data_IF_282831021435
#
_entry.id   IF_282831021435
#
_cell.length_a   1.000
_cell.length_b   1.000
_cell.length_c   1.000
_cell.angle_alpha   90.00
_cell.angle_beta   90.00
_cell.angle_gamma   90.00
#
_symmetry.space_group_name_H-M   'P 1'
#
loop_
_entity.id
_entity.type
_entity.pdbx_description
1 polymer ?
#
# COMPACT_ATOMS: atom_id res chain seq x y z
N UNK A 1 -24.39 -37.64 48.00
CA UNK A 1 -23.60 -38.71 48.31
C UNK A 1 -22.99 -39.33 47.11
N UNK A 2 -21.82 -38.90 46.54
CA UNK A 2 -20.88 -39.98 45.52
C UNK A 2 -21.03 -40.67 44.70
N UNK A 3 -21.11 -40.46 43.83
CA UNK A 3 -19.21 -41.18 43.08
C UNK A 3 -19.00 -40.03 41.52
N UNK A 4 -18.13 -39.55 41.67
CA UNK A 4 -16.84 -39.40 40.75
C UNK A 4 -16.49 -41.02 40.10
N UNK A 5 -16.24 -41.05 38.80
CA UNK A 5 -14.57 -41.43 38.24
C UNK A 5 -15.02 -41.95 36.57
N UNK A 6 -14.61 -42.01 35.92
CA UNK A 6 -14.04 -41.61 34.54
C UNK A 6 -13.23 -40.95 33.62
N UNK A 7 -11.92 -40.61 34.00
CA UNK A 7 -10.46 -40.86 33.68
C UNK A 7 -11.08 -40.86 31.99
N UNK A 8 -9.67 -39.11 31.56
CA UNK A 8 -8.80 -38.77 30.22
C UNK A 8 -8.94 -39.77 29.20
N UNK A 9 -9.44 -39.66 28.52
CA UNK A 9 -7.97 -39.76 26.70
C UNK A 9 -8.33 -38.79 26.18
N UNK A 10 -6.50 -38.67 26.17
CA UNK A 10 -6.10 -37.50 25.37
C UNK A 10 -6.26 -38.10 24.44
N UNK A 11 -5.92 -37.20 22.98
CA UNK A 11 -5.25 -37.23 21.34
C UNK A 11 -6.64 -37.55 20.52
N UNK A 12 -6.33 -37.06 19.42
CA UNK A 12 -5.68 -36.84 18.22
C UNK A 12 -6.30 -35.60 17.33
N UNK A 13 -5.56 -34.34 17.54
CA UNK A 13 -5.60 -33.15 16.37
C UNK A 13 -6.03 -33.96 15.22
N UNK A 14 -6.92 -33.03 14.37
CA UNK A 14 -7.08 -33.22 13.00
C UNK A 14 -7.72 -31.88 12.47
N UNK A 15 -6.83 -30.62 12.19
CA UNK A 15 -6.87 -29.70 11.23
C UNK A 15 -7.62 -28.15 11.52
N UNK A 16 -6.92 -27.60 12.82
CA UNK A 16 -6.96 -26.00 12.51
C UNK A 16 -6.27 -25.75 10.86
N UNK A 17 -7.28 -25.91 9.91
CA UNK A 17 -7.73 -25.39 8.75
C UNK A 17 -7.59 -23.74 8.95
N UNK A 18 -6.20 -23.38 9.47
CA UNK A 18 -6.13 -22.06 9.47
C UNK A 18 -6.32 -21.28 7.74
N UNK A 19 -7.48 -21.00 7.16
CA UNK A 19 -7.44 -20.40 6.27
C UNK A 19 -6.68 -19.17 6.76
N UNK A 20 -5.74 -18.65 6.15
CA UNK A 20 -5.12 -17.14 6.34
C UNK A 20 -5.83 -16.18 5.56
N UNK A 21 -6.64 -15.92 6.49
CA UNK A 21 -7.77 -15.16 6.06
C UNK A 21 -7.36 -13.25 5.27
N UNK A 22 -5.84 -13.28 5.63
CA UNK A 22 -5.32 -11.78 5.69
C UNK A 22 -4.86 -11.16 3.76
N UNK A 23 -5.03 -11.74 2.71
CA UNK A 23 -5.22 -11.70 1.47
C UNK A 23 -5.54 -10.61 1.09
N UNK A 24 -6.79 -10.10 1.06
CA UNK A 24 -7.74 -9.09 0.81
C UNK A 24 -7.47 -7.87 0.91
N UNK A 25 -6.32 -8.09 1.74
CA UNK A 25 -6.40 -6.27 1.96
C UNK A 25 -4.90 -5.61 1.14
N UNK A 26 -3.98 -6.36 0.58
CA UNK A 26 -2.63 -6.60 0.34
C UNK A 26 -2.93 -5.95 -1.57
N UNK A 27 -4.27 -6.65 -2.43
CA UNK A 27 -4.65 -5.89 -2.98
C UNK A 27 -5.58 -5.26 -3.53
N UNK A 28 -5.92 -4.12 -2.49
CA UNK A 28 -6.57 -3.70 -2.23
C UNK A 28 -6.02 -2.14 -1.94
N UNK A 29 -5.00 -2.30 -1.33
CA UNK A 29 -3.63 -1.03 -1.16
C UNK A 29 -3.15 -0.38 -2.57
N UNK A 30 -2.69 -1.84 -3.21
CA UNK A 30 -1.90 -1.59 -4.81
C UNK A 30 -3.25 -0.68 -5.42
N UNK A 31 -4.38 -1.09 -5.45
CA UNK A 31 -5.86 -0.12 -6.32
C UNK A 31 -5.65 1.14 -5.69
N UNK A 32 -5.41 1.18 -4.40
CA UNK A 32 -5.36 2.85 -3.55
C UNK A 32 -4.33 4.07 -4.38
N UNK A 33 -3.10 3.35 -3.87
CA UNK A 33 -2.29 3.46 -4.34
C UNK A 33 -1.80 3.88 -5.88
N UNK A 34 -2.68 3.10 -6.71
CA UNK A 34 -1.89 3.20 -8.31
C UNK A 34 -3.49 4.59 -8.75
N UNK A 35 -4.56 4.83 -7.81
CA UNK A 35 -5.53 5.61 -8.10
C UNK A 35 -5.08 7.00 -7.56
N UNK A 36 -4.02 6.93 -6.11
CA UNK A 36 -3.64 8.19 -5.44
C UNK A 36 -2.46 8.55 -6.87
N UNK A 37 -2.04 7.84 -7.45
CA UNK A 37 -0.62 8.04 -8.51
C UNK A 37 -1.38 8.53 -9.64
N UNK A 38 -2.32 7.98 -9.91
CA UNK A 38 -3.08 8.90 -11.19
C UNK A 38 -3.50 10.10 -11.04
N UNK A 39 -4.58 10.11 -10.27
CA UNK A 39 -4.33 11.96 -9.54
C UNK A 39 -3.36 12.54 -9.48
N UNK A 40 -2.48 12.30 -8.85
CA UNK A 40 -1.11 13.02 -8.90
C UNK A 40 -0.74 13.46 -10.05
N UNK A 41 -0.61 12.47 -10.98
CA UNK A 41 -0.31 12.77 -12.75
C UNK A 41 -0.97 13.55 -12.88
N UNK A 42 -2.12 13.31 -13.15
CA UNK A 42 -2.90 14.53 -13.72
C UNK A 42 -3.27 16.12 -13.71
N UNK A 43 -3.11 15.87 -11.60
CA UNK A 43 -3.17 17.39 -10.78
C UNK A 43 -1.51 18.14 -11.76
N UNK A 44 -0.63 17.20 -11.67
CA UNK A 44 0.38 17.84 -12.32
C UNK A 44 0.55 18.38 -13.57
N UNK A 45 0.21 17.50 -14.15
CA UNK A 45 0.11 17.50 -15.74
C UNK A 45 -0.56 18.91 -16.45
N UNK A 46 -2.09 19.15 -15.40
CA UNK A 46 -2.70 20.15 -15.53
C UNK A 46 -2.32 21.56 -14.95
N UNK A 47 -1.05 21.32 -13.79
CA UNK A 47 -0.78 22.23 -13.27
C UNK A 47 -0.38 23.82 -13.62
N UNK A 48 0.12 23.59 -14.75
CA UNK A 48 1.04 25.05 -15.81
C UNK A 48 -0.41 25.83 -16.32
N UNK A 49 -1.28 25.27 -16.70
CA UNK A 49 -2.74 25.93 -17.12
C UNK A 49 -3.65 26.32 -16.18
N UNK A 50 -3.43 26.10 -14.72
CA UNK A 50 -4.28 26.99 -14.18
C UNK A 50 -3.70 28.22 -13.45
N UNK A 51 -4.78 29.58 -13.25
CA UNK A 51 -4.21 30.57 -12.39
C UNK A 51 -3.34 30.48 -10.77
N UNK A 52 -2.69 31.24 -10.84
CA UNK A 52 -1.61 31.70 -9.39
C UNK A 52 -2.70 30.45 -8.35
N UNK A 53 -4.68 31.21 -8.10
CA UNK A 53 -4.75 30.90 -6.63
C UNK A 53 -5.38 29.58 -6.86
N UNK A 54 -5.46 28.38 -8.14
CA UNK A 54 -5.74 27.66 -9.00
C UNK A 54 -4.43 27.00 -8.15
N UNK A 55 -2.95 27.03 -8.61
CA UNK A 55 -2.01 26.34 -8.40
C UNK A 55 -1.80 26.07 -7.00
N UNK A 56 -2.11 27.29 -6.25
CA UNK A 56 -1.92 27.22 -4.71
C UNK A 56 -2.53 25.80 -4.03
N UNK A 57 -3.82 25.79 -4.50
CA UNK A 57 -4.81 25.11 -4.24
C UNK A 57 -4.77 23.41 -4.87
N UNK A 58 -4.57 23.69 -5.91
CA UNK A 58 -3.65 22.04 -6.89
C UNK A 58 -2.13 21.39 -6.02
N UNK A 59 -1.37 22.25 -5.83
CA UNK A 59 -0.32 21.68 -4.94
C UNK A 59 -0.96 21.71 -2.89
N UNK A 60 -1.81 21.96 -2.86
CA UNK A 60 -2.21 22.14 -1.17
C UNK A 60 -3.21 20.80 -1.06
N UNK A 61 -3.58 20.69 -2.63
CA UNK A 61 -4.59 19.06 -3.12
C UNK A 61 -3.47 17.98 -2.70
N UNK A 62 -2.53 18.01 -3.98
CA UNK A 62 -0.95 17.24 -4.37
C UNK A 62 -0.25 16.77 -2.86
N UNK A 63 -0.02 17.40 -1.62
CA UNK A 63 0.06 17.73 -0.43
C UNK A 63 -0.62 16.46 0.34
N UNK A 64 -1.72 16.70 0.43
CA UNK A 64 -2.83 15.82 0.85
C UNK A 64 -2.59 14.26 0.50
N UNK A 65 -2.93 14.43 -1.03
CA UNK A 65 -2.83 12.68 -1.65
C UNK A 65 -1.14 12.48 -1.24
N UNK A 66 -0.26 13.15 -1.09
CA UNK A 66 1.06 12.61 -0.65
C UNK A 66 1.19 12.03 0.87
N UNK A 67 0.37 12.86 1.86
CA UNK A 67 0.12 12.18 3.10
C UNK A 67 -0.28 10.93 3.29
N UNK A 68 -1.67 10.57 2.51
CA UNK A 68 -2.07 9.45 2.68
C UNK A 68 -1.98 8.47 1.24
N UNK A 69 -1.17 8.33 0.38
CA UNK A 69 -0.03 8.05 0.21
C UNK A 69 0.81 7.33 0.40
N UNK A 70 1.98 8.26 1.13
CA UNK A 70 3.15 7.61 1.79
C UNK A 70 2.90 6.27 2.66
N UNK A 71 2.24 6.50 3.26
CA UNK A 71 2.09 5.28 4.66
C UNK A 71 1.35 4.09 4.22
N UNK A 72 0.50 4.23 3.25
CA UNK A 72 -0.18 3.26 2.27
C UNK A 72 1.06 2.57 1.42
N UNK A 73 1.68 3.16 0.91
CA UNK A 73 2.97 2.54 0.34
C UNK A 73 4.19 1.80 1.13
N UNK A 74 4.57 2.26 2.18
CA UNK A 74 5.16 1.86 3.06
C UNK A 74 4.64 0.71 3.79
N UNK A 75 3.55 0.39 3.81
CA UNK A 75 2.73 -0.91 4.49
C UNK A 75 2.91 -1.94 3.05
N UNK A 76 2.67 -1.41 1.97
CA UNK A 76 2.43 -2.25 1.02
C UNK A 76 4.24 -2.77 -0.05
N UNK A 77 5.05 -1.80 0.67
CA UNK A 77 6.21 -2.52 -0.08
C UNK A 77 6.90 -3.15 1.04
N UNK A 78 6.83 -3.19 2.56
CA UNK A 78 6.85 -3.83 3.69
C UNK A 78 7.00 -5.80 4.02
N UNK A 79 5.93 -5.61 3.07
CA UNK A 79 5.40 -7.19 3.19
C UNK A 79 6.30 -8.31 3.28
N UNK A 80 6.57 -9.30 3.48
CA UNK A 80 7.61 -10.18 3.24
C UNK A 80 7.94 -11.44 2.52
N UNK A 81 8.87 -11.97 2.83
CA UNK A 81 8.64 -13.05 1.61
C UNK A 81 7.69 -14.24 2.04
N UNK A 82 7.31 -14.80 3.04
CA UNK A 82 6.64 -15.56 3.38
C UNK A 82 5.06 -15.68 3.16
N UNK A 83 4.76 -13.91 2.69
CA UNK A 83 3.70 -13.95 2.16
C UNK A 83 3.47 -14.32 0.74
N UNK A 84 4.30 -15.02 -0.01
CA UNK A 84 4.10 -15.95 -0.83
C UNK A 84 4.11 -16.94 -1.30
N UNK A 85 3.88 -17.46 -1.76
CA UNK A 85 3.85 -19.40 -2.25
C UNK A 85 5.22 -20.04 -2.82
N UNK A 86 5.90 -19.07 -2.89
CA UNK A 86 7.32 -19.76 -3.61
C UNK A 86 8.34 -18.18 -3.81
N UNK A 87 9.19 -18.43 -3.93
CA UNK A 87 10.54 -17.29 -4.35
C UNK A 87 10.43 -17.21 -5.70
N UNK A 88 9.45 -17.49 -6.69
CA UNK A 88 9.56 -16.94 -8.17
C UNK A 88 8.21 -15.79 -7.88
N UNK A 89 7.25 -16.01 -7.04
CA UNK A 89 6.24 -15.19 -6.89
C UNK A 89 6.89 -13.84 -6.40
N UNK A 90 7.57 -14.10 -4.89
CA UNK A 90 8.33 -12.87 -4.06
C UNK A 90 9.26 -12.29 -5.01
N UNK A 91 9.78 -12.69 -5.82
CA UNK A 91 11.13 -12.22 -6.82
C UNK A 91 10.18 -11.09 -7.89
N UNK A 92 9.05 -11.52 -8.31
CA UNK A 92 8.02 -10.76 -9.41
C UNK A 92 7.73 -9.51 -8.28
N UNK A 93 7.00 -9.60 -7.41
CA UNK A 93 6.58 -8.50 -6.31
C UNK A 93 7.48 -8.21 -5.77
N UNK A 94 8.75 -8.21 -5.70
CA UNK A 94 9.96 -7.12 -5.53
C UNK A 94 10.16 -6.56 -6.78
N UNK A 95 10.35 -6.96 -8.05
CA UNK A 95 10.18 -5.69 -9.14
C UNK A 95 8.81 -4.64 -9.60
N UNK A 96 7.74 -5.67 -8.93
CA UNK A 96 6.50 -4.77 -9.44
C UNK A 96 6.86 -3.59 -8.40
N UNK A 97 6.79 -4.26 -6.70
CA UNK A 97 7.08 -2.74 -5.81
C UNK A 97 8.02 -1.90 -5.80
N UNK A 98 9.64 -2.27 -6.62
CA UNK A 98 10.46 -1.86 -7.08
C UNK A 98 10.09 -0.51 -8.33
N UNK A 99 9.47 -0.94 -9.02
CA UNK A 99 9.14 -0.10 -10.09
C UNK A 99 7.77 1.01 -9.59
N UNK A 100 6.96 0.49 -8.75
CA UNK A 100 5.85 1.37 -8.08
C UNK A 100 7.22 2.64 -7.27
N UNK A 101 7.98 2.33 -6.43
CA UNK A 101 8.88 3.12 -5.98
C UNK A 101 9.27 4.02 -6.55
N UNK A 102 10.35 3.88 -7.41
CA UNK A 102 10.56 4.54 -8.47
C UNK A 102 9.51 5.96 -9.49
N UNK A 103 8.02 4.94 -9.64
CA UNK A 103 7.58 6.10 -10.01
C UNK A 103 7.17 6.97 -8.92
N UNK A 104 6.40 6.67 -8.05
CA UNK A 104 6.20 7.73 -6.81
C UNK A 104 7.37 8.59 -6.28
N UNK A 105 8.40 7.85 -6.38
CA UNK A 105 9.78 8.91 -5.95
C UNK A 105 10.04 10.04 -7.23
N UNK A 106 9.81 9.73 -8.58
CA UNK A 106 9.50 10.54 -9.79
C UNK A 106 8.19 11.47 -9.36
N UNK A 107 7.38 11.28 -8.91
CA UNK A 107 6.29 12.58 -8.28
C UNK A 107 6.67 12.94 -7.18
N UNK A 108 6.92 12.37 -6.04
CA UNK A 108 7.56 13.50 -5.43
C UNK A 108 8.87 14.47 -5.84
N UNK A 109 9.68 14.02 -6.53
CA UNK A 109 11.03 14.99 -7.21
C UNK A 109 9.79 16.04 -8.15
N UNK A 110 8.69 15.63 -8.84
CA UNK A 110 8.01 16.82 -9.56
C UNK A 110 7.28 17.83 -8.67
N UNK A 111 6.72 17.21 -7.51
CA UNK A 111 6.06 18.16 -6.51
C UNK A 111 6.85 18.72 -6.11
N UNK A 112 8.11 18.59 -5.62
CA UNK A 112 9.09 19.43 -4.98
C UNK A 112 9.40 20.70 -5.79
N UNK A 113 9.80 20.65 -7.14
CA UNK A 113 9.93 21.31 -8.39
C UNK A 113 8.79 22.36 -8.41
N UNK A 114 7.60 21.83 -8.49
CA UNK A 114 6.15 22.46 -8.77
C UNK A 114 5.98 23.55 -7.45
N UNK A 115 6.58 22.82 -6.24
CA UNK A 115 6.25 23.83 -5.17
C UNK A 115 7.26 24.81 -4.88
N UNK A 116 8.63 24.65 -5.39
CA UNK A 116 9.83 25.76 -5.39
C UNK A 116 10.00 26.94 -6.76
N UNK A 117 8.85 26.74 -7.36
CA UNK A 117 8.35 27.43 -8.70
C UNK A 117 7.47 28.34 -8.41
N UNK A 118 6.25 28.02 -6.84
CA UNK A 118 5.27 28.85 -6.82
C UNK A 118 5.76 30.05 -5.24
N UNK A 119 7.03 29.93 -4.85
CA UNK A 119 7.34 30.64 -4.03
C UNK A 119 7.91 32.17 -4.83
#
# INVERSE_FOLDING_TARGET
MIRCLGLIGFFVCCFNVFADDDHSGHSDDLLLILKDKIALQKMMDGHKQLNREQQAKNLEQQKRLFSRLMPRLQSYVAIPENHYPNLEMYHESLKSRGALLADITRLVSRYQTLHLAAE
#
